data_IF_270193792128
#
_entry.id   IF_270193792128
#
_cell.length_a   1.000
_cell.length_b   1.000
_cell.length_c   1.000
_cell.angle_alpha   90.00
_cell.angle_beta   90.00
_cell.angle_gamma   90.00
#
_symmetry.space_group_name_H-M   'P 1'
#
loop_
_entity.id
_entity.type
_entity.pdbx_description
1 polymer ?
#
# COMPACT_ATOMS: atom_id res chain seq x y z
N UNK A 1 21.34 21.89 10.94
CA UNK A 1 20.65 20.57 10.94
C UNK A 1 19.84 20.45 9.33
N UNK A 2 20.42 19.49 8.53
CA UNK A 2 19.81 19.50 7.44
C UNK A 2 18.64 18.37 7.23
N UNK A 3 17.74 19.14 7.06
CA UNK A 3 16.15 18.06 6.76
C UNK A 3 16.35 17.58 5.28
N UNK A 4 16.52 16.27 6.08
CA UNK A 4 16.36 15.20 4.85
C UNK A 4 14.97 15.17 4.39
N UNK A 5 15.10 15.46 3.26
CA UNK A 5 13.55 15.50 2.35
C UNK A 5 13.67 14.74 1.64
N UNK A 6 13.31 13.46 2.05
CA UNK A 6 13.00 12.18 1.52
C UNK A 6 11.95 12.58 0.34
N UNK A 7 12.50 12.59 -0.72
CA UNK A 7 11.66 12.75 -1.98
C UNK A 7 10.74 11.64 -1.85
N UNK A 8 9.59 11.73 -1.70
CA UNK A 8 8.56 10.36 -1.73
C UNK A 8 8.40 10.09 -3.28
N UNK A 9 8.87 9.04 -3.81
CA UNK A 9 8.89 8.16 -5.12
C UNK A 9 7.60 7.88 -4.84
N UNK A 10 6.47 8.50 -5.90
CA UNK A 10 5.66 7.59 -6.59
C UNK A 10 6.19 6.66 -7.97
N UNK A 11 5.41 5.46 -7.82
CA UNK A 11 5.30 4.41 -8.90
C UNK A 11 4.16 4.34 -9.92
N UNK A 12 3.78 3.74 -10.45
CA UNK A 12 2.56 3.62 -11.52
C UNK A 12 2.72 2.24 -11.47
N UNK A 13 2.32 1.60 -11.04
CA UNK A 13 1.81 -0.21 -10.35
C UNK A 13 0.58 -0.71 -11.32
N UNK A 14 0.62 -1.27 -11.96
CA UNK A 14 -0.54 -2.06 -12.64
C UNK A 14 -0.96 -3.22 -11.43
N UNK A 15 -2.34 -3.25 -11.46
CA UNK A 15 -2.93 -3.90 -10.53
C UNK A 15 -3.74 -4.95 -11.04
N UNK A 16 -4.18 -6.20 -11.49
CA UNK A 16 -5.65 -6.46 -12.17
C UNK A 16 -5.49 -6.05 -13.09
N UNK A 17 -4.83 -5.37 -13.92
CA UNK A 17 -4.75 -4.74 -15.22
C UNK A 17 -5.65 -2.76 -14.74
N UNK A 18 -5.49 -2.51 -13.77
CA UNK A 18 -5.59 -1.18 -13.43
C UNK A 18 -3.89 -0.34 -13.15
N UNK A 19 -3.69 0.71 -13.63
CA UNK A 19 -3.36 1.75 -13.22
C UNK A 19 -3.61 2.38 -11.88
N UNK A 20 -2.44 1.89 -10.45
CA UNK A 20 -2.64 2.94 -9.34
C UNK A 20 -1.01 3.38 -9.18
N UNK A 21 -1.22 4.66 -8.92
CA UNK A 21 0.17 5.73 -8.56
C UNK A 21 0.20 4.81 -6.87
N UNK A 22 1.56 4.77 -6.34
CA UNK A 22 1.72 4.28 -5.13
C UNK A 22 2.93 4.96 -4.80
N UNK A 23 3.12 5.33 -3.70
CA UNK A 23 4.05 5.43 -2.78
C UNK A 23 5.07 4.54 -2.59
N UNK A 24 6.47 4.64 -3.17
CA UNK A 24 7.40 3.52 -3.00
C UNK A 24 8.13 3.80 -1.10
N UNK A 25 7.45 2.58 -0.48
CA UNK A 25 8.48 2.66 0.80
C UNK A 25 9.63 1.79 1.08
N UNK A 26 10.76 1.75 0.65
CA UNK A 26 11.79 1.01 0.70
C UNK A 26 11.97 0.45 1.97
N UNK A 27 11.22 1.04 3.29
CA UNK A 27 11.14 0.81 4.51
C UNK A 27 10.63 -0.10 5.37
N UNK A 28 9.26 -0.48 4.71
CA UNK A 28 8.44 -1.46 4.93
C UNK A 28 8.13 -3.26 4.15
N UNK A 29 8.41 -3.93 5.04
CA UNK A 29 8.08 -5.33 5.16
C UNK A 29 6.74 -5.74 4.34
N UNK A 30 5.45 -4.93 3.93
CA UNK A 30 4.59 -4.69 3.52
C UNK A 30 3.69 -4.19 2.67
N UNK A 31 3.04 -3.67 1.63
CA UNK A 31 2.33 -2.89 0.88
C UNK A 31 1.23 -2.55 1.45
N UNK A 32 0.54 -1.67 1.58
CA UNK A 32 -0.79 -1.12 2.21
C UNK A 32 -1.18 -0.23 1.33
N UNK A 33 -2.56 -0.50 1.04
CA UNK A 33 -3.34 0.57 0.28
C UNK A 33 -4.93 1.20 1.34
N UNK A 34 -4.61 2.19 0.79
CA UNK A 34 -5.81 2.83 1.47
C UNK A 34 -7.60 2.44 1.09
N UNK A 35 -8.02 2.47 1.99
CA UNK A 35 -9.88 1.95 1.54
C UNK A 35 -10.36 2.69 0.25
N UNK A 36 -9.86 3.94 0.15
CA UNK A 36 -10.18 4.33 -0.99
C UNK A 36 -9.65 3.84 -2.22
N UNK A 37 -8.59 3.67 -2.84
CA UNK A 37 -7.38 2.74 -3.59
C UNK A 37 -7.99 1.53 -3.59
N UNK A 38 -8.36 0.33 -2.44
CA UNK A 38 -9.24 -0.47 -2.50
C UNK A 38 -10.66 -0.20 -3.23
N UNK A 39 -11.18 0.67 -2.97
CA UNK A 39 -12.77 0.27 -3.96
C UNK A 39 -12.56 0.53 -5.65
N UNK A 40 -11.66 1.24 -5.69
CA UNK A 40 -10.71 1.62 -6.94
C UNK A 40 -10.68 0.12 -7.80
N UNK A 41 -9.90 -0.34 -6.91
CA UNK A 41 -9.07 -1.60 -7.64
C UNK A 41 -10.37 -2.95 -7.53
N UNK A 42 -11.23 -2.78 -6.92
CA UNK A 42 -12.60 -3.46 -7.03
C UNK A 42 -12.20 -4.72 -6.44
N UNK A 43 -11.48 -4.96 -5.78
CA UNK A 43 -10.61 -6.33 -5.10
C UNK A 43 -11.38 -6.89 -4.29
N UNK A 44 -11.71 -8.18 -4.28
CA UNK A 44 -12.58 -8.90 -3.07
C UNK A 44 -11.26 -9.12 -1.97
N UNK A 45 -11.88 -8.62 -0.72
CA UNK A 45 -11.06 -9.19 0.41
C UNK A 45 -11.13 -10.20 0.37
N UNK A 46 -9.88 -10.99 0.51
CA UNK A 46 -9.70 -12.23 1.36
C UNK A 46 -10.02 -12.19 3.05
N UNK A 47 -10.46 -13.08 3.65
CA UNK A 47 -10.90 -13.14 5.23
C UNK A 47 -10.21 -11.72 5.88
N UNK A 48 -10.74 -11.57 6.98
CA UNK A 48 -10.55 -10.16 8.05
C UNK A 48 -9.02 -11.29 8.16
N UNK A 49 -8.08 -10.42 7.88
CA UNK A 49 -6.65 -11.03 8.81
C UNK A 49 -6.28 -10.33 10.05
N UNK A 50 -6.33 -11.08 11.15
CA UNK A 50 -5.88 -10.56 12.49
C UNK A 50 -4.55 -9.80 12.69
N UNK A 51 -3.97 -8.88 11.21
CA UNK A 51 -2.73 -7.89 11.65
C UNK A 51 -2.98 -6.98 12.08
N UNK A 52 -2.09 -6.46 13.51
CA UNK A 52 -2.18 -5.31 13.82
C UNK A 52 -0.89 -4.41 13.55
N UNK A 53 -1.34 -3.62 12.53
CA UNK A 53 0.08 -3.36 12.02
C UNK A 53 0.53 -1.68 13.00
N UNK A 54 1.49 -1.45 13.03
CA UNK A 54 2.13 -0.17 13.60
C UNK A 54 2.82 0.31 12.50
N UNK A 55 2.34 1.82 12.57
CA UNK A 55 2.79 2.59 11.84
C UNK A 55 4.12 3.23 12.27
N UNK A 56 4.49 4.20 11.41
CA UNK A 56 6.46 4.68 11.52
C UNK A 56 6.24 5.45 12.92
N UNK A 57 4.51 6.26 13.04
CA UNK A 57 4.79 7.68 13.79
C UNK A 57 4.03 6.73 15.25
N UNK A 58 4.15 5.75 15.48
CA UNK A 58 4.01 4.68 16.74
C UNK A 58 2.43 4.65 17.14
N UNK A 59 0.95 5.03 16.14
CA UNK A 59 0.06 4.66 16.11
C UNK A 59 -0.48 3.06 15.17
N UNK A 60 -0.95 2.59 16.47
CA UNK A 60 -1.45 1.44 15.82
C UNK A 60 -2.69 1.62 14.79
N UNK A 61 -3.03 1.26 13.91
CA UNK A 61 -3.28 1.04 12.73
C UNK A 61 -3.91 -0.66 12.49
N UNK A 62 -5.46 -0.74 12.48
CA UNK A 62 -5.89 -1.92 12.08
C UNK A 62 -6.23 -1.99 10.28
N UNK A 63 -5.92 -2.95 10.29
CA UNK A 63 -6.11 -3.23 8.53
C UNK A 63 -7.59 -3.52 8.04
N UNK A 64 -8.38 -3.57 7.32
CA UNK A 64 -9.60 -3.49 6.97
C UNK A 64 -9.39 -5.10 6.50
N UNK A 65 -8.47 -5.60 5.53
CA UNK A 65 -8.64 -7.16 5.17
C UNK A 65 -6.67 -7.01 4.46
N UNK A 66 -7.03 -8.18 3.86
CA UNK A 66 -5.65 -8.50 3.00
C UNK A 66 -6.34 -9.02 1.60
N UNK A 67 -5.48 -8.89 0.67
CA UNK A 67 -5.66 -9.45 -0.61
C UNK A 67 -4.49 -9.72 -1.40
N UNK A 68 -4.47 -11.35 -2.46
CA UNK A 68 -3.37 -11.45 -2.95
C UNK A 68 -4.32 -10.97 -4.76
N UNK A 69 -2.96 -10.31 -4.90
CA UNK A 69 -3.18 -9.30 -6.67
C UNK A 69 -1.70 -10.16 -7.35
N UNK A 70 -1.79 -9.95 -8.73
CA UNK A 70 -0.74 -9.92 -9.77
C UNK A 70 -0.80 -8.33 -9.99
N UNK A 71 0.43 -8.14 -9.67
CA UNK A 71 1.12 -6.50 -10.07
C UNK A 71 2.47 -6.84 -10.56
N UNK A 72 2.45 -5.71 -11.89
CA UNK A 72 3.71 -5.11 -12.43
C UNK A 72 3.89 -4.23 -12.38
N UNK A 73 5.01 -3.95 -12.57
CA UNK A 73 5.65 -2.10 -12.72
C UNK A 73 5.45 -1.80 -13.95
N UNK A 74 4.72 -0.87 -13.72
CA UNK A 74 5.12 0.03 -15.64
C UNK A 74 6.40 -0.17 -15.99
N UNK A 75 6.79 -0.62 -16.99
CA UNK A 75 8.16 -0.06 -17.64
C UNK A 75 8.59 1.22 -18.21
#
# INVERSE_FOLDING_TARGET
>A
MQVNVSRRRYETLCINGLHVDLEVETGSDSNIVSDEAWKTLSIRKLDTVPFKVSRALGDAAKLSGAVQYEAAFKK
#
